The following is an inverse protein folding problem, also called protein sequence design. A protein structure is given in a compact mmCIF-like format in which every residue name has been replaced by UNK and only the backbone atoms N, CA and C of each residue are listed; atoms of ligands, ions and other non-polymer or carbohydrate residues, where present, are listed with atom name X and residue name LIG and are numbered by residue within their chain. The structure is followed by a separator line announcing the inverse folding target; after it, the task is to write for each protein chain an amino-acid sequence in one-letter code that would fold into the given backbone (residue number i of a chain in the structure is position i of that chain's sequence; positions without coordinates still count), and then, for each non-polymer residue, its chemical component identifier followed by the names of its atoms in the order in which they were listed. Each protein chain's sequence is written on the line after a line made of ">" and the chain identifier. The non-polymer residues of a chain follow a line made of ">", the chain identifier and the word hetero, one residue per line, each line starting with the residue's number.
data_IF_321019354667
#
_entry.id   IF_321019354667
#
_cell.length_a   1.000
_cell.length_b   1.000
_cell.length_c   1.000
_cell.angle_alpha   90.00
_cell.angle_beta   90.00
_cell.angle_gamma   90.00
#
_symmetry.space_group_name_H-M   'P 1'
#
loop_
_entity.id
_entity.type
_entity.pdbx_description
1 polymer ?
#
# COMPACT_ATOMS: atom_id res chain seq x y z
N UNK A 1 -1.35 21.76 -38.11
CA UNK A 1 0.22 21.57 -38.14
C UNK A 1 0.54 20.76 -36.77
N UNK A 2 -0.26 21.60 -35.48
CA UNK A 2 -0.34 21.17 -34.24
C UNK A 2 -0.41 19.86 -34.07
N UNK A 3 -0.74 18.77 -34.30
CA UNK A 3 -0.86 17.32 -33.89
C UNK A 3 -0.12 16.37 -34.34
N UNK A 4 0.64 17.09 -35.52
CA UNK A 4 1.59 16.79 -36.37
C UNK A 4 3.03 16.55 -35.18
N UNK A 5 3.36 18.22 -34.92
CA UNK A 5 4.03 18.36 -34.06
C UNK A 5 3.88 17.61 -32.07
N UNK A 6 2.96 17.79 -31.87
CA UNK A 6 2.58 16.96 -30.94
C UNK A 6 3.27 15.59 -30.99
N UNK A 7 2.99 14.81 -31.57
CA UNK A 7 2.91 13.13 -32.22
C UNK A 7 4.68 12.93 -32.18
N UNK A 8 5.13 14.38 -33.19
CA UNK A 8 6.77 13.91 -32.70
C UNK A 8 7.41 14.51 -31.94
N UNK A 9 7.23 14.86 -31.13
CA UNK A 9 7.75 15.76 -29.73
C UNK A 9 7.54 14.76 -28.52
N UNK A 10 6.43 13.77 -28.58
CA UNK A 10 6.13 12.80 -27.63
C UNK A 10 6.64 11.71 -28.09
N UNK A 11 7.31 11.34 -29.48
CA UNK A 11 7.67 10.02 -29.55
C UNK A 11 9.53 10.36 -29.42
N UNK A 12 9.84 12.09 -29.68
CA UNK A 12 11.51 12.22 -29.34
C UNK A 12 11.68 11.86 -27.89
N UNK A 13 10.87 12.98 -27.11
CA UNK A 13 10.15 12.44 -25.23
C UNK A 13 10.42 11.44 -24.84
N UNK A 14 10.16 10.28 -25.37
CA UNK A 14 10.23 8.98 -25.09
C UNK A 14 10.86 8.47 -25.60
N UNK A 15 11.92 8.46 -26.39
CA UNK A 15 13.66 8.08 -27.19
C UNK A 15 13.95 8.62 -26.24
N UNK A 16 14.58 10.04 -25.46
CA UNK A 16 15.15 10.79 -24.92
C UNK A 16 15.20 9.94 -23.41
N UNK A 17 14.20 10.13 -22.51
CA UNK A 17 13.92 8.46 -21.49
C UNK A 17 14.61 7.56 -21.72
N UNK A 18 14.16 6.74 -23.07
CA UNK A 18 15.12 5.69 -22.69
C UNK A 18 16.62 5.30 -23.05
N UNK A 19 17.37 6.63 -23.30
CA UNK A 19 18.07 6.82 -23.64
C UNK A 19 19.05 7.36 -21.99
N UNK A 20 17.97 7.89 -20.93
CA UNK A 20 18.68 8.70 -20.38
C UNK A 20 18.87 9.87 -20.45
N UNK A 21 18.40 10.89 -21.32
CA UNK A 21 18.84 11.79 -21.66
C UNK A 21 17.24 12.59 -21.10
N UNK A 22 17.47 13.12 -19.86
CA UNK A 22 16.55 13.89 -19.31
C UNK A 22 15.79 15.24 -19.34
N UNK A 23 17.06 15.81 -20.13
CA UNK A 23 17.35 17.21 -20.38
C UNK A 23 16.22 17.52 -21.73
N UNK A 24 16.67 16.31 -22.88
CA UNK A 24 16.19 16.34 -24.18
C UNK A 24 14.87 15.84 -24.05
N UNK A 25 14.47 15.12 -23.24
CA UNK A 25 13.32 14.58 -22.44
C UNK A 25 12.32 15.66 -22.36
N UNK A 26 12.82 16.68 -21.42
CA UNK A 26 12.10 17.60 -20.37
C UNK A 26 11.68 18.62 -21.83
N UNK A 27 12.62 18.95 -22.32
CA UNK A 27 12.62 19.98 -23.56
C UNK A 27 11.49 19.67 -24.49
N UNK A 28 11.19 18.21 -25.28
CA UNK A 28 10.78 17.95 -26.03
C UNK A 28 9.13 17.66 -25.37
N UNK A 29 9.38 17.22 -23.83
CA UNK A 29 7.60 17.34 -23.57
C UNK A 29 6.80 19.02 -23.54
N UNK A 30 8.07 19.49 -23.04
CA UNK A 30 7.33 21.03 -23.08
C UNK A 30 6.88 21.81 -24.25
N UNK A 31 7.52 21.43 -25.50
CA UNK A 31 6.90 21.13 -26.68
C UNK A 31 5.72 21.22 -27.10
N UNK A 32 5.16 19.75 -26.53
CA UNK A 32 4.10 19.05 -26.19
C UNK A 32 3.40 19.92 -25.20
N UNK A 33 3.82 20.48 -24.21
CA UNK A 33 2.70 21.26 -23.50
C UNK A 33 2.42 22.60 -23.08
N UNK A 34 3.52 23.34 -24.46
CA UNK A 34 2.69 24.36 -25.27
C UNK A 34 1.97 24.06 -26.46
N UNK A 35 1.82 23.31 -26.88
CA UNK A 35 0.71 23.06 -27.96
C UNK A 35 -0.94 22.40 -27.06
N UNK A 36 -0.72 21.48 -25.97
CA UNK A 36 -1.37 21.27 -25.51
C UNK A 36 -1.12 20.78 -24.19
N UNK A 37 -1.72 22.03 -23.09
CA UNK A 37 -1.19 21.78 -21.83
C UNK A 37 -1.33 20.71 -20.99
N UNK A 38 -3.08 20.14 -21.52
CA UNK A 38 -3.08 18.59 -20.91
C UNK A 38 -2.66 17.28 -21.42
N UNK A 39 -2.31 17.48 -22.09
CA UNK A 39 -1.97 16.76 -22.83
C UNK A 39 -0.92 15.35 -21.76
N UNK A 40 -1.50 14.19 -21.29
CA UNK A 40 -1.37 12.97 -20.17
C UNK A 40 -0.01 12.86 -20.95
N UNK A 41 0.35 12.12 -21.83
CA UNK A 41 2.03 11.67 -21.53
C UNK A 41 2.67 12.66 -21.16
N UNK A 42 2.37 14.14 -21.64
CA UNK A 42 4.09 15.11 -21.69
C UNK A 42 4.04 14.89 -20.11
N UNK A 43 2.83 15.28 -19.46
CA UNK A 43 2.55 15.24 -17.80
C UNK A 43 3.14 14.60 -17.42
N UNK A 44 3.38 13.24 -17.76
CA UNK A 44 4.44 11.94 -17.27
C UNK A 44 5.53 12.26 -17.47
N UNK A 45 6.06 12.10 -19.15
CA UNK A 45 6.98 12.35 -18.84
C UNK A 45 8.07 13.20 -18.33
N UNK A 46 7.63 14.59 -18.17
CA UNK A 46 7.90 15.91 -16.82
C UNK A 46 7.87 15.09 -15.74
N UNK A 47 7.16 13.96 -15.05
CA UNK A 47 7.28 13.47 -13.67
C UNK A 47 8.31 12.54 -13.85
N UNK A 48 8.86 12.07 -14.68
CA UNK A 48 9.79 11.18 -14.95
C UNK A 48 11.15 11.95 -14.83
N UNK A 49 11.16 13.05 -15.40
CA UNK A 49 12.45 13.97 -15.85
C UNK A 49 12.60 14.42 -14.44
N UNK A 50 11.77 14.91 -13.66
CA UNK A 50 11.97 15.57 -12.23
C UNK A 50 12.17 15.22 -11.47
N UNK A 51 11.68 13.61 -10.83
CA UNK A 51 12.21 12.79 -10.68
C UNK A 51 13.67 12.40 -10.20
N UNK A 52 14.01 12.18 -11.66
CA UNK A 52 15.55 11.91 -11.97
C UNK A 52 16.39 13.30 -12.03
N UNK A 53 15.83 14.62 -11.85
CA UNK A 53 16.46 15.81 -10.79
C UNK A 53 16.41 15.65 -9.66
N UNK A 54 15.87 14.65 -8.58
CA UNK A 54 15.88 15.02 -7.72
C UNK A 54 14.42 16.20 -6.94
N UNK A 55 14.16 16.00 -7.86
CA UNK A 55 12.76 17.05 -7.60
C UNK A 55 12.04 16.86 -7.75
N UNK A 56 11.68 15.92 -6.27
CA UNK A 56 10.44 14.84 -5.97
C UNK A 56 9.00 15.93 -5.62
N UNK A 57 9.26 17.00 -5.46
CA UNK A 57 7.70 17.86 -5.16
C UNK A 57 6.85 17.95 -6.49
N UNK A 58 8.01 18.47 -7.79
CA UNK A 58 7.32 18.49 -9.01
C UNK A 58 7.15 17.77 -9.51
N UNK A 59 7.85 16.45 -9.64
CA UNK A 59 7.65 15.24 -10.01
C UNK A 59 6.72 14.84 -9.81
N UNK A 60 5.95 14.81 -8.78
CA UNK A 60 4.70 14.41 -7.75
C UNK A 60 3.34 15.58 -8.08
N UNK A 61 3.69 16.68 -8.58
CA UNK A 61 2.94 17.34 -9.11
C UNK A 61 2.44 17.34 -10.73
N UNK A 62 3.54 16.62 -11.56
CA UNK A 62 3.13 16.50 -12.73
C UNK A 62 2.23 15.17 -12.79
N UNK A 63 2.85 13.99 -12.17
CA UNK A 63 2.35 13.55 -12.43
C UNK A 63 0.44 13.01 -11.62
N UNK A 64 0.24 14.46 -10.85
CA UNK A 64 -1.19 14.41 -10.57
C UNK A 64 -1.63 15.29 -11.20
N UNK A 65 -1.28 15.91 -12.08
CA UNK A 65 -2.24 16.69 -12.91
C UNK A 65 -2.17 15.39 -14.35
N UNK A 66 -0.89 14.60 -14.49
CA UNK A 66 -1.84 13.51 -15.51
C UNK A 66 -3.01 12.80 -14.98
N UNK A 67 -2.74 12.24 -13.64
CA UNK A 67 -3.98 11.70 -13.26
C UNK A 67 -5.40 12.68 -13.37
N UNK A 68 -5.41 13.50 -13.21
CA UNK A 68 -6.59 14.24 -13.48
C UNK A 68 -6.87 14.66 -14.87
N UNK A 69 -6.11 14.82 -16.00
CA UNK A 69 -6.07 14.48 -17.04
C UNK A 69 -6.90 13.23 -17.55
N UNK A 70 -5.90 12.20 -17.22
CA UNK A 70 -6.98 11.17 -17.97
C UNK A 70 -6.41 9.44 -16.43
N UNK A 71 -7.45 9.89 -15.58
CA UNK A 71 -7.71 9.42 -14.41
C UNK A 71 -8.05 7.29 -15.16
N UNK A 72 -8.00 7.41 -16.10
CA UNK A 72 -8.01 5.92 -16.57
C UNK A 72 -7.02 5.25 -17.33
N UNK A 73 -5.60 5.70 -17.19
CA UNK A 73 -4.28 5.51 -17.47
C UNK A 73 -3.32 5.48 -15.83
N UNK A 74 -2.50 4.10 -16.36
CA UNK A 74 -2.15 3.33 -15.41
C UNK A 74 -1.29 4.37 -15.16
N UNK A 75 -0.12 4.82 -16.05
CA UNK A 75 1.47 5.10 -16.38
C UNK A 75 1.46 6.45 -14.96
N UNK A 76 0.65 7.21 -15.18
CA UNK A 76 0.89 8.19 -13.77
C UNK A 76 0.61 7.74 -12.77
N UNK A 77 -0.23 6.76 -12.28
CA UNK A 77 0.09 5.97 -10.98
C UNK A 77 1.26 5.58 -10.46
N UNK A 78 1.43 4.26 -11.45
CA UNK A 78 2.83 3.85 -11.24
C UNK A 78 3.91 4.60 -10.76
N UNK A 79 3.77 6.17 -12.14
CA UNK A 79 4.85 7.02 -11.58
C UNK A 79 4.83 7.66 -10.59
N UNK A 80 3.83 7.78 -9.59
CA UNK A 80 3.39 8.43 -7.94
C UNK A 80 3.76 7.54 -7.19
N UNK A 81 3.75 6.39 -7.04
CA UNK A 81 4.32 5.37 -6.76
C UNK A 81 5.08 5.04 -6.51
N UNK A 82 6.47 4.87 -7.40
CA UNK A 82 7.36 4.54 -7.84
C UNK A 82 8.32 5.59 -7.15
N UNK A 83 8.01 6.94 -7.19
CA UNK A 83 8.24 8.36 -6.49
C UNK A 83 8.76 8.12 -5.23
N UNK A 84 7.48 7.92 -4.31
CA UNK A 84 7.66 7.94 -2.82
C UNK A 84 7.91 6.76 -2.39
N UNK A 85 7.99 5.31 -3.31
CA UNK A 85 8.56 4.38 -2.54
C UNK A 85 9.85 3.95 -2.58
N UNK A 86 10.81 4.46 -4.17
CA UNK A 86 12.25 4.20 -4.36
C UNK A 86 13.02 5.59 -3.97
N UNK A 87 12.57 6.93 -4.39
CA UNK A 87 12.73 7.94 -4.34
C UNK A 87 13.45 8.44 -3.06
N UNK A 88 12.42 8.35 -2.31
CA UNK A 88 11.89 9.09 -0.47
C UNK A 88 12.58 7.72 0.34
N UNK A 89 14.01 8.52 0.36
CA UNK A 89 14.53 7.27 1.58
C UNK A 89 13.79 7.90 3.00
N UNK A 90 13.36 9.18 3.29
CA UNK A 90 12.93 9.26 4.46
C UNK A 90 11.38 9.23 5.05
N UNK A 91 10.76 9.48 6.24
CA UNK A 91 9.14 8.81 6.24
C UNK A 91 8.26 10.25 5.80
N UNK A 92 7.62 9.59 4.72
CA UNK A 92 6.89 9.97 3.65
C UNK A 92 5.72 10.96 5.37
N UNK A 93 5.58 12.27 4.48
CA UNK A 93 4.19 12.97 5.54
C UNK A 93 3.37 12.37 5.39
N UNK A 94 2.12 12.56 5.98
CA UNK A 94 1.01 12.28 6.30
C UNK A 94 0.12 13.03 4.56
N UNK A 95 0.39 13.89 4.25
CA UNK A 95 -0.21 14.00 2.53
C UNK A 95 0.17 13.89 1.27
N UNK A 96 1.72 13.39 1.81
CA UNK A 96 2.27 12.31 0.75
C UNK A 96 1.83 10.77 1.15
N UNK A 97 1.64 9.94 1.95
CA UNK A 97 1.08 8.84 2.31
C UNK A 97 -0.65 8.56 2.06
N UNK A 98 -1.31 9.75 2.13
CA UNK A 98 -2.49 9.92 1.57
C UNK A 98 -2.61 9.99 -0.09
N UNK A 99 -1.64 11.02 -0.73
CA UNK A 99 -1.43 10.90 -2.19
C UNK A 99 -1.15 9.35 -2.60
N UNK A 100 0.15 8.93 -1.94
CA UNK A 100 0.68 7.63 -2.37
C UNK A 100 -0.59 6.78 -2.19
N UNK A 101 -1.53 6.16 -1.05
CA UNK A 101 -2.89 5.37 -0.93
C UNK A 101 -3.93 5.79 -2.11
N UNK A 102 -4.23 6.60 -2.32
CA UNK A 102 -4.84 7.63 -3.20
C UNK A 102 -4.29 6.38 -5.27
N UNK A 103 -3.28 6.59 -5.01
CA UNK A 103 -2.38 5.97 -6.33
C UNK A 103 -2.60 4.54 -6.33
N UNK A 104 -2.00 4.06 -5.26
CA UNK A 104 -2.64 2.72 -5.12
C UNK A 104 -3.90 2.03 -5.63
N UNK A 105 -5.29 2.77 -4.69
CA UNK A 105 -6.19 2.73 -4.80
C UNK A 105 -6.74 2.60 -6.52
N UNK A 106 -6.33 3.94 -7.04
CA UNK A 106 -6.16 4.48 -8.94
C UNK A 106 -6.27 3.16 -9.57
N UNK A 107 -4.37 3.05 -9.46
CA UNK A 107 -4.36 1.64 -9.96
C UNK A 107 -4.53 0.28 -9.91
N UNK A 108 -5.36 -0.10 -8.87
CA UNK A 108 -5.67 -1.29 -8.35
C UNK A 108 -7.49 -1.33 -9.18
N UNK A 109 -7.60 -0.17 -9.22
CA UNK A 109 -9.20 0.08 -10.26
C UNK A 109 -9.19 -0.18 -11.41
N UNK A 110 -8.17 -0.20 -11.85
CA UNK A 110 -7.58 -0.01 -13.74
C UNK A 110 -6.93 -1.83 -13.93
N UNK A 111 -6.63 -2.09 -12.60
CA UNK A 111 -5.93 -3.26 -13.05
C UNK A 111 -6.87 -4.89 -12.70
N UNK A 112 -7.48 -4.18 -11.82
CA UNK A 112 -8.31 -5.65 -11.25
C UNK A 112 -8.79 -6.60 -12.53
N UNK A 113 -8.91 -6.19 -13.54
CA UNK A 113 -9.47 -6.94 -14.91
C UNK A 113 -8.37 -7.95 -15.50
N UNK A 114 -6.97 -7.53 -15.49
CA UNK A 114 -5.76 -8.23 -15.56
C UNK A 114 -4.54 -8.46 -15.29
N UNK A 115 -4.58 -7.68 -13.81
CA UNK A 115 -3.22 -8.30 -13.29
C UNK A 115 -2.48 -9.61 -12.21
N UNK A 116 -1.83 -10.59 -13.58
CA UNK A 116 -1.07 -11.42 -12.82
C UNK A 116 -0.43 -11.54 -11.32
N UNK A 117 -0.76 -12.36 -11.17
CA UNK A 117 -1.12 -12.42 -9.50
C UNK A 117 0.05 -11.64 -8.64
N UNK A 118 1.17 -12.01 -9.54
CA UNK A 118 2.24 -11.11 -8.12
C UNK A 118 2.41 -9.69 -8.34
N UNK A 119 1.90 -8.72 -9.57
CA UNK A 119 1.64 -7.52 -9.50
C UNK A 119 0.71 -7.39 -8.60
N UNK A 120 -0.80 -7.76 -8.45
CA UNK A 120 -1.79 -7.43 -7.55
C UNK A 120 -1.22 -7.53 -6.25
N UNK A 121 -0.13 -8.30 -6.10
CA UNK A 121 0.01 -8.56 -4.69
C UNK A 121 0.90 -7.52 -3.70
N UNK A 122 2.01 -6.98 -5.07
CA UNK A 122 2.77 -6.25 -4.89
C UNK A 122 1.56 -4.72 -4.49
N UNK A 123 1.21 -4.52 -5.40
CA UNK A 123 0.19 -3.55 -5.18
C UNK A 123 -0.53 -3.28 -3.63
N UNK A 124 -1.07 -4.57 -3.50
CA UNK A 124 -2.24 -4.11 -2.08
C UNK A 124 -1.10 -4.53 -0.76
N UNK A 125 0.27 -5.40 -1.20
CA UNK A 125 0.83 -4.89 0.05
C UNK A 125 1.46 -3.43 -0.20
N UNK A 126 1.49 -2.54 -0.93
CA UNK A 126 1.80 -0.69 -1.11
C UNK A 126 1.02 -0.69 0.12
N UNK A 127 -0.25 -0.49 -0.89
CA UNK A 127 -1.68 -0.11 -0.25
C UNK A 127 -1.73 -0.14 1.25
N UNK A 128 -1.66 -1.43 1.81
CA UNK A 128 -1.36 -1.67 2.99
C UNK A 128 -0.98 -1.02 4.43
N UNK A 129 0.35 -1.07 3.85
CA UNK A 129 1.66 -0.49 4.13
C UNK A 129 1.51 1.37 4.32
N UNK A 130 0.96 1.77 2.94
CA UNK A 130 1.12 3.33 3.20
C UNK A 130 -0.57 3.51 4.11
N UNK A 131 -1.57 2.55 4.53
CA UNK A 131 -2.34 3.02 5.04
C UNK A 131 -2.11 2.52 6.55
N UNK A 132 -1.48 1.89 6.93
CA UNK A 132 -0.89 1.68 8.02
C UNK A 132 0.05 3.29 8.70
N UNK A 133 0.87 3.43 7.80
CA UNK A 133 1.46 4.33 7.49
C UNK A 133 0.76 5.81 8.49
N UNK A 134 -0.71 6.32 8.02
CA UNK A 134 -1.56 7.06 7.88
C UNK A 134 -2.66 6.88 9.34
N UNK A 135 -2.08 5.38 9.93
CA UNK A 135 -2.89 4.91 11.22
C UNK A 135 -4.56 4.43 10.37
N UNK A 136 -4.85 5.08 9.32
CA UNK A 136 -6.13 4.43 8.61
C UNK A 136 -6.48 2.73 8.82
N UNK A 137 -6.24 2.05 9.77
CA UNK A 137 -5.96 0.48 9.79
C UNK A 137 -7.28 0.05 9.56
N UNK A 138 -8.48 0.84 9.60
CA UNK A 138 -9.65 0.23 9.15
C UNK A 138 -9.76 0.05 8.04
N UNK A 139 -8.96 1.23 7.07
CA UNK A 139 -9.05 0.72 5.33
C UNK A 139 -8.61 -0.40 4.75
N UNK A 140 -7.43 -0.20 6.11
CA UNK A 140 -6.15 -1.60 5.52
C UNK A 140 -6.34 -2.56 5.54
N UNK A 141 -7.82 -2.91 6.43
CA UNK A 141 -8.09 -4.47 6.35
C UNK A 141 -8.26 -5.16 4.93
N UNK A 142 -9.04 -4.45 4.77
CA UNK A 142 -10.06 -4.97 2.65
C UNK A 142 -8.98 -5.36 1.94
N UNK A 143 -7.63 -4.59 1.11
CA UNK A 143 -6.31 -5.26 1.12
C UNK A 143 -5.77 -6.21 1.69
N UNK A 144 -5.80 -6.19 3.27
CA UNK A 144 -5.13 -7.61 3.51
C UNK A 144 -5.45 -8.73 3.39
N UNK A 145 -7.29 -8.27 3.75
CA UNK A 145 -8.09 -9.51 3.47
C UNK A 145 -7.80 -10.30 1.66
N UNK A 146 -7.56 -9.49 1.12
CA UNK A 146 -7.68 -9.21 -0.20
C UNK A 146 -6.30 -10.20 -0.52
N UNK A 147 -5.45 -9.55 -0.11
CA UNK A 147 -4.00 -10.34 -0.40
C UNK A 147 -3.62 -11.69 0.65
N UNK A 148 -4.76 -11.68 1.64
CA UNK A 148 -5.04 -13.18 2.44
C UNK A 148 -5.77 -14.30 1.13
N UNK A 149 -6.75 -13.81 0.70
CA UNK A 149 -7.83 -14.60 -0.34
C UNK A 149 -5.99 -15.24 -2.04
N UNK A 150 -5.95 -13.95 -2.15
CA UNK A 150 -4.95 -14.36 -3.44
C UNK A 150 -3.94 -15.41 -3.17
N UNK A 151 -3.11 -15.18 -1.48
CA UNK A 151 -1.54 -15.82 -1.59
C UNK A 151 -2.88 -17.24 -1.28
N UNK A 152 -3.76 -17.64 -1.14
CA UNK A 152 -4.50 -19.34 -0.40
C UNK A 152 -4.74 -19.65 -1.86
N UNK A 153 -5.12 -19.10 -2.80
CA UNK A 153 -5.42 -19.71 -4.03
C UNK A 153 -4.46 -20.06 -4.82
N UNK A 154 -2.93 -19.50 -4.53
CA UNK A 154 -1.90 -19.80 -5.10
C UNK A 154 -0.99 -20.80 -4.44
N UNK A 155 -1.11 -21.14 -3.00
CA UNK A 155 -0.70 -22.10 -2.12
C UNK A 155 -1.36 -23.12 -1.28
N UNK A 156 -2.44 -23.53 -2.40
CA UNK A 156 -3.24 -24.98 -2.07
C UNK A 156 -2.30 -25.94 -1.22
N UNK A 157 -1.89 -25.75 -0.30
CA UNK A 157 -1.34 -26.90 0.77
C UNK A 157 -1.26 -25.95 2.03
N UNK A 158 -2.15 -25.39 2.40
CA UNK A 158 -2.74 -24.62 3.81
C UNK A 158 -2.43 -25.33 4.99
N UNK A 159 -2.82 -26.27 5.26
CA UNK A 159 -2.49 -27.38 6.04
C UNK A 159 -0.79 -27.33 6.91
N UNK A 160 0.19 -27.37 5.37
CA UNK A 160 1.19 -28.38 5.56
C UNK A 160 1.86 -27.00 6.38
N UNK A 161 1.92 -25.82 6.13
CA UNK A 161 3.22 -24.74 6.60
C UNK A 161 2.56 -24.27 7.83
N UNK A 162 1.03 -24.01 7.73
CA UNK A 162 0.47 -23.84 9.31
C UNK A 162 1.04 -24.54 10.27
N UNK A 163 1.27 -26.48 10.24
CA UNK A 163 1.93 -27.21 11.08
C UNK A 163 3.52 -26.78 11.53
N UNK A 164 3.93 -26.20 10.69
CA UNK A 164 5.44 -25.78 10.57
C UNK A 164 5.74 -24.73 11.15
N UNK A 165 4.99 -23.50 11.09
CA UNK A 165 4.86 -21.98 12.13
C UNK A 165 4.30 -22.29 13.51
N UNK A 166 3.37 -23.44 13.66
CA UNK A 166 3.04 -23.33 14.90
C UNK A 166 4.01 -24.50 15.37
N UNK A 167 4.73 -26.06 14.54
CA UNK A 167 5.61 -26.85 15.52
C UNK A 167 7.07 -25.78 15.98
N UNK A 168 7.38 -24.94 14.80
CA UNK A 168 8.31 -23.69 15.25
C UNK A 168 8.24 -23.10 16.59
N UNK A 169 7.04 -22.91 16.34
CA UNK A 169 6.85 -21.72 17.56
C UNK A 169 6.43 -22.71 19.03
N UNK A 170 6.66 -24.16 18.74
CA UNK A 170 5.97 -24.91 20.27
C UNK A 170 7.48 -24.91 20.69
N UNK A 171 8.44 -24.78 20.04
CA UNK A 171 9.83 -25.24 20.19
C UNK A 171 10.58 -23.68 20.76
N UNK A 172 9.93 -22.89 20.32
CA UNK A 172 10.47 -21.62 21.04
C UNK A 172 10.47 -21.45 22.80
N UNK A 173 11.12 -21.46 23.38
CA UNK A 173 11.48 -20.91 24.75
C UNK A 173 10.66 -19.82 25.42
N UNK A 174 10.55 -18.72 24.76
CA UNK A 174 10.08 -17.50 25.16
C UNK A 174 10.15 -16.83 24.39
N UNK A 175 8.98 -16.55 23.55
CA UNK A 175 8.03 -15.86 22.86
C UNK A 175 7.95 -14.79 23.11
N UNK A 176 8.00 -13.57 22.54
CA UNK A 176 8.35 -12.88 22.35
C UNK A 176 6.66 -11.35 21.47
N UNK A 177 6.34 -10.69 21.67
CA UNK A 177 4.85 -9.83 21.74
C UNK A 177 4.85 -10.35 20.17
N UNK A 178 6.01 -9.93 19.30
CA UNK A 178 5.50 -9.74 17.73
C UNK A 178 5.56 -11.38 17.03
N UNK A 179 6.25 -12.50 17.75
CA UNK A 179 5.93 -13.82 17.57
C UNK A 179 4.55 -14.36 17.86
N UNK A 180 3.86 -13.79 19.01
CA UNK A 180 2.79 -14.13 19.29
C UNK A 180 1.47 -13.67 18.69
N UNK A 181 1.88 -12.34 17.80
CA UNK A 181 1.19 -11.84 17.02
C UNK A 181 0.92 -12.36 15.28
N UNK A 182 2.10 -12.76 15.09
CA UNK A 182 2.38 -13.90 13.94
C UNK A 182 2.12 -15.07 13.71
N UNK A 183 2.15 -16.06 14.98
CA UNK A 183 1.60 -17.13 15.46
C UNK A 183 -0.52 -16.62 15.11
N UNK A 184 -0.92 -15.82 15.92
CA UNK A 184 -2.19 -15.86 16.16
C UNK A 184 -2.60 -15.36 14.35
N UNK A 185 -1.94 -14.63 13.74
CA UNK A 185 -2.27 -14.57 12.48
C UNK A 185 -2.07 -15.69 11.81
N UNK A 186 -1.44 -16.80 12.02
CA UNK A 186 -1.21 -17.98 11.48
C UNK A 186 -2.49 -18.85 11.94
N UNK A 187 -2.93 -18.78 12.76
CA UNK A 187 -4.17 -19.59 13.79
C UNK A 187 -5.56 -19.22 12.99
N UNK A 188 -5.78 -17.62 12.74
CA UNK A 188 -6.37 -16.76 12.25
C UNK A 188 -7.06 -17.06 11.00
N UNK A 189 -5.78 -17.80 10.14
CA UNK A 189 -5.72 -18.06 8.74
C UNK A 189 -5.71 -19.60 8.17
N UNK A 190 -5.93 -19.89 9.50
CA UNK A 190 -5.61 -21.98 9.46
C UNK A 190 -7.69 -22.21 10.63
N UNK A 191 -8.35 -20.83 10.65
CA UNK A 191 -9.63 -21.18 10.66
C UNK A 191 -9.68 -21.24 12.60
N UNK A 192 -8.63 -21.67 13.30
CA UNK A 192 -8.55 -21.69 14.67
C UNK A 192 -8.50 -20.53 15.80
N UNK A 193 -9.63 -19.75 15.60
CA UNK A 193 -9.89 -18.53 15.70
C UNK A 193 -9.91 -18.24 17.48
N UNK A 194 -10.29 -19.23 17.88
CA UNK A 194 -10.08 -19.06 19.15
C UNK A 194 -8.49 -19.23 20.16
N UNK A 195 -7.64 -20.18 19.31
CA UNK A 195 -5.95 -20.04 19.53
C UNK A 195 -5.70 -19.41 18.96
N UNK A 196 -6.08 -18.42 18.45
CA UNK A 196 -5.56 -16.97 17.65
C UNK A 196 -6.22 -15.80 18.62
N UNK A 197 -7.16 -15.55 19.07
CA UNK A 197 -7.69 -14.87 20.11
C UNK A 197 -6.56 -15.15 21.37
N UNK A 198 -5.82 -16.44 21.58
CA UNK A 198 -5.77 -16.81 23.14
C UNK A 198 -4.25 -16.05 23.02
N UNK A 199 -3.48 -16.06 21.61
CA UNK A 199 -2.17 -15.80 21.38
C UNK A 199 -2.17 -14.57 21.08
N UNK A 200 -3.14 -13.68 20.96
CA UNK A 200 -3.38 -12.22 21.10
C UNK A 200 -3.03 -11.48 22.81
N UNK A 201 -4.35 -12.56 23.28
CA UNK A 201 -4.32 -12.14 24.70
C UNK A 201 -3.04 -11.98 25.60
N UNK A 202 -1.90 -13.39 25.34
CA UNK A 202 -0.42 -13.43 25.69
C UNK A 202 0.75 -12.29 24.89
N UNK A 203 0.28 -11.84 23.62
CA UNK A 203 0.90 -10.51 22.98
C UNK A 203 0.82 -9.43 23.92
N UNK A 204 -0.61 -9.31 23.89
CA UNK A 204 -1.01 -8.02 25.04
C UNK A 204 0.02 -7.99 26.00
N UNK A 205 0.02 -8.98 26.72
CA UNK A 205 0.48 -9.01 27.97
C UNK A 205 2.01 -8.93 28.15
N UNK A 206 2.67 -9.14 26.87
CA UNK A 206 4.40 -8.95 27.26
C UNK A 206 4.12 -7.42 26.17
N UNK A 207 3.15 -6.93 25.81
CA UNK A 207 3.41 -5.39 25.22
C UNK A 207 3.52 -4.45 26.18
N UNK A 208 4.48 -3.37 25.93
CA UNK A 208 4.45 -2.43 27.29
C UNK A 208 4.40 -0.97 26.45
N UNK A 209 4.01 -1.18 25.13
CA UNK A 209 3.65 0.30 24.55
C UNK A 209 2.11 0.21 23.92
N UNK A 210 1.55 1.70 24.19
CA UNK A 210 -0.28 1.62 24.39
C UNK A 210 -0.65 1.60 22.61
N UNK A 211 0.53 1.97 21.67
CA UNK A 211 0.29 1.57 20.49
C UNK A 211 -0.02 0.15 20.29
N UNK A 212 1.34 -0.59 20.58
CA UNK A 212 0.98 -2.18 19.98
C UNK A 212 -0.41 -2.57 20.99
N UNK A 213 -0.44 -2.46 22.04
CA UNK A 213 -1.49 -2.34 23.01
C UNK A 213 -3.15 -2.53 22.29
N UNK A 214 -3.25 -1.12 21.71
CA UNK A 214 -4.39 -0.62 20.74
C UNK A 214 -4.50 -1.61 19.46
N UNK A 215 -3.15 -2.07 18.96
CA UNK A 215 -3.44 -2.37 17.54
C UNK A 215 -3.79 -4.55 18.07
N UNK A 216 -3.09 -4.78 19.34
CA UNK A 216 -3.91 -6.33 19.37
C UNK A 216 -5.51 -6.12 19.97
N UNK A 217 -5.59 -5.56 20.42
CA UNK A 217 -7.02 -4.86 20.61
C UNK A 217 -8.17 -4.77 19.23
N UNK A 218 -7.32 -4.03 18.54
CA UNK A 218 -8.27 -4.47 16.98
C UNK A 218 -7.77 -5.51 16.40
N UNK A 219 -7.07 -6.26 16.56
CA UNK A 219 -6.52 -7.33 15.59
C UNK A 219 -7.88 -8.85 16.78
N UNK A 220 -8.05 -8.33 17.70
CA UNK A 220 -8.95 -9.18 19.02
C UNK A 220 -10.28 -8.92 17.94
N UNK A 221 -10.63 -7.75 18.17
CA UNK A 221 -12.32 -7.36 17.95
C UNK A 221 -12.35 -7.89 16.74
N UNK A 222 -11.35 -7.93 15.66
CA UNK A 222 -11.75 -8.54 14.12
C UNK A 222 -12.24 -9.91 14.23
N UNK A 223 -11.06 -10.90 15.27
CA UNK A 223 -11.57 -12.49 15.30
C UNK A 223 -12.68 -12.39 15.96
N UNK A 224 -12.71 -11.64 17.17
CA UNK A 224 -14.56 -11.84 17.93
C UNK A 224 -15.93 -11.52 16.76
N UNK A 225 -15.51 -10.62 15.92
CA UNK A 225 -16.48 -10.11 14.86
C UNK A 225 -16.73 -11.78 13.98
N UNK A 226 -15.46 -12.28 13.93
CA UNK A 226 -15.88 -13.64 12.73
C UNK A 226 -16.60 -14.81 14.22
N UNK A 227 -16.26 -14.49 15.39
CA UNK A 227 -16.68 -15.26 16.17
C UNK A 227 -17.99 -15.44 16.67
N UNK A 228 -18.53 -14.00 15.92
CA UNK A 228 -20.20 -13.78 16.08
C UNK A 228 -19.53 -12.90 17.26
N UNK A 229 -18.75 -12.16 18.21
CA UNK A 229 -18.93 -12.14 19.04
C UNK A 229 -19.04 -10.02 19.37
N UNK A 230 -20.02 -9.97 18.61
CA UNK A 230 -20.01 -8.53 17.92
C UNK A 230 -20.05 -7.35 19.61
N UNK A 231 -20.32 -7.60 19.99
CA UNK A 231 -20.83 -7.35 21.60
C UNK A 231 -18.93 -6.75 22.29
N UNK A 232 -18.61 -8.22 22.36
CA UNK A 232 -17.26 -8.06 22.99
C UNK A 232 -16.03 -7.33 21.72
N UNK A 233 -16.45 -6.99 20.56
CA UNK A 233 -15.77 -6.86 19.85
C UNK A 233 -15.70 -4.35 19.86
N UNK A 234 -17.00 -4.66 19.82
CA UNK A 234 -17.33 -3.42 20.14
C UNK A 234 -16.92 -2.52 21.39
N UNK A 235 -16.97 -3.39 22.36
CA UNK A 235 -16.57 -2.75 23.58
C UNK A 235 -14.84 -2.79 23.71
N UNK A 236 -14.22 -3.14 23.27
CA UNK A 236 -12.56 -3.52 22.75
C UNK A 236 -12.08 -2.34 21.54
N UNK A 237 -13.38 -1.94 20.75
CA UNK A 237 -12.72 -1.06 19.95
C UNK A 237 -13.16 0.61 20.68
N UNK A 238 -14.00 0.47 21.63
CA UNK A 238 -13.99 1.63 22.18
C UNK A 238 -13.28 1.96 23.28
N UNK A 239 -12.77 1.28 23.40
CA UNK A 239 -11.36 1.26 24.58
C UNK A 239 -10.28 1.69 23.69
N UNK A 240 -10.16 1.46 22.63
CA UNK A 240 -9.28 1.70 21.59
C UNK A 240 -9.02 3.34 21.01
N UNK A 241 -10.56 3.83 21.44
CA UNK A 241 -10.93 5.28 20.64
C UNK A 241 -10.85 6.27 22.22
N UNK A 242 -10.91 5.76 23.42
CA UNK A 242 -11.10 6.04 24.51
C UNK A 242 -9.26 6.24 25.19
N UNK A 243 -8.67 5.73 24.34
CA UNK A 243 -7.16 5.55 24.65
C UNK A 243 -6.74 6.70 24.04
N UNK A 244 -6.88 7.29 22.40
CA UNK A 244 -6.56 7.73 21.70
C UNK A 244 -6.97 9.46 22.10
N UNK A 245 -8.31 9.38 22.55
CA UNK A 245 -8.91 10.77 23.15
C UNK A 245 -7.74 11.15 24.09
N UNK A 246 -7.43 10.31 25.00
CA UNK A 246 -6.54 10.46 26.42
C UNK A 246 -5.29 11.15 25.85
N UNK A 247 -4.78 10.87 24.38
CA UNK A 247 -3.32 11.21 24.49
C UNK A 247 -3.19 12.45 23.53
N UNK A 248 -4.40 12.87 23.24
CA UNK A 248 -4.32 14.58 22.42
C UNK A 248 -4.41 15.19 23.75
#
# INVERSE_FOLDING_TARGET
>A
MSNKVIKAALKAAKGAIQKKDYDEALDQSKIVLGEDSRNYNALVFVGVCNAEFGKYEDSAIAYQDAIKVGPDQPLAYQGLINLYTKHKKDKLSENENSKLVSAYKGLILLTESSATDSKALELFTGLASALCALNQYADALEPMETLYKKLKAEEFDANCKYTEAISAYNTMQQPNHKDLCMLALALHSAGNLKDSLTNLEKAKALSTEQKELDQIKIAQAIILTKLRKVEEAKKMLKEVENSREALQ
#
